data_IF_124591921331
#
_entry.id   IF_124591921331
#
_cell.length_a   1.000
_cell.length_b   1.000
_cell.length_c   1.000
_cell.angle_alpha   90.00
_cell.angle_beta   90.00
_cell.angle_gamma   90.00
#
_symmetry.space_group_name_H-M   'P 1'
#
loop_
_entity.id
_entity.type
_entity.pdbx_description
1 polymer ?
#
# COMPACT_ATOMS: atom_id res chain seq x y z
N UNK A 1 2.50 25.74 -43.27
CA UNK A 1 2.96 24.56 -43.27
C UNK A 1 3.36 23.94 -41.79
N UNK A 2 4.08 24.46 -41.10
CA UNK A 2 4.48 24.49 -39.54
C UNK A 2 2.95 24.79 -38.79
N UNK A 3 2.45 25.77 -38.77
CA UNK A 3 1.63 25.66 -37.89
C UNK A 3 -0.26 24.80 -38.54
N UNK A 4 -0.44 24.29 -39.54
CA UNK A 4 -0.77 23.78 -39.95
C UNK A 4 -0.57 21.89 -39.16
N UNK A 5 0.83 21.51 -39.29
CA UNK A 5 1.10 21.05 -38.69
C UNK A 5 1.17 20.60 -37.04
N UNK A 6 1.22 21.75 -36.56
CA UNK A 6 1.13 22.22 -34.80
C UNK A 6 -0.35 22.28 -34.92
N UNK A 7 -1.06 22.57 -35.13
CA UNK A 7 -2.37 22.42 -35.14
C UNK A 7 -2.79 20.94 -35.39
N UNK A 8 -2.61 20.18 -36.16
CA UNK A 8 -3.34 18.60 -36.14
C UNK A 8 -2.37 17.87 -35.10
N UNK A 9 -1.84 18.19 -34.27
CA UNK A 9 -0.63 17.43 -33.49
C UNK A 9 -1.78 17.50 -32.49
N UNK A 10 -1.92 18.87 -32.02
CA UNK A 10 -2.72 19.88 -30.90
C UNK A 10 -4.02 18.88 -31.47
N UNK A 11 -4.61 19.27 -31.98
CA UNK A 11 -6.01 18.23 -31.92
C UNK A 11 -5.60 16.67 -31.75
N UNK A 12 -4.76 16.48 -32.30
CA UNK A 12 -5.01 14.33 -32.01
C UNK A 12 -4.29 13.93 -30.66
N UNK A 13 -3.27 15.37 -30.20
CA UNK A 13 -3.26 14.88 -28.47
C UNK A 13 -4.84 15.29 -27.80
N UNK A 14 -5.58 16.18 -28.31
CA UNK A 14 -6.56 16.78 -27.19
C UNK A 14 -7.82 15.56 -27.51
N UNK A 15 -7.92 15.01 -28.60
CA UNK A 15 -8.42 14.21 -29.03
C UNK A 15 -8.81 12.35 -27.99
N UNK A 16 -7.19 12.35 -28.29
CA UNK A 16 -6.41 10.95 -27.36
C UNK A 16 -6.37 11.26 -26.37
N UNK A 17 -6.54 12.55 -24.87
CA UNK A 17 -6.82 12.88 -23.94
C UNK A 17 -8.55 13.04 -23.63
N UNK A 18 -9.10 13.66 -24.55
CA UNK A 18 -10.93 13.48 -24.44
C UNK A 18 -10.89 11.93 -24.60
N UNK A 19 -10.18 10.86 -25.37
CA UNK A 19 -10.61 9.51 -25.26
C UNK A 19 -10.11 8.86 -23.89
N UNK A 20 -8.95 9.24 -23.62
CA UNK A 20 -8.80 8.64 -22.14
C UNK A 20 -9.52 9.00 -21.03
N UNK A 21 -10.05 10.39 -21.00
CA UNK A 21 -10.63 10.65 -20.23
C UNK A 21 -12.68 10.15 -19.63
N UNK A 22 -13.11 9.66 -21.13
CA UNK A 22 -13.96 9.21 -21.23
C UNK A 22 -13.94 8.12 -20.86
N UNK A 23 -12.92 7.06 -21.28
CA UNK A 23 -12.07 5.86 -20.56
C UNK A 23 -12.76 6.20 -18.73
N UNK A 24 -12.07 6.85 -18.30
CA UNK A 24 -11.73 6.89 -16.52
C UNK A 24 -13.11 7.09 -16.13
N UNK A 25 -13.94 7.92 -16.92
CA UNK A 25 -15.31 8.48 -16.46
C UNK A 25 -16.12 7.03 -16.44
N UNK A 26 -15.80 6.27 -17.72
CA UNK A 26 -16.90 5.31 -18.38
C UNK A 26 -16.36 4.21 -16.76
N UNK A 27 -15.15 3.76 -16.38
CA UNK A 27 -14.28 2.71 -14.88
C UNK A 27 -15.16 3.66 -13.77
N UNK A 28 -14.67 5.15 -13.67
CA UNK A 28 -15.05 5.61 -12.50
C UNK A 28 -16.92 5.08 -12.10
N UNK A 29 -17.78 5.10 -13.14
CA UNK A 29 -19.19 4.77 -12.69
C UNK A 29 -19.49 3.26 -12.12
N UNK A 30 -18.53 2.38 -12.27
CA UNK A 30 -18.37 1.20 -11.67
C UNK A 30 -18.06 1.18 -10.04
N UNK A 31 -17.60 2.07 -9.85
CA UNK A 31 -17.20 2.91 -8.33
C UNK A 31 -18.81 3.02 -7.23
N UNK A 32 -19.86 2.90 -8.21
CA UNK A 32 -21.19 2.81 -7.02
C UNK A 32 -21.97 1.27 -7.50
N UNK A 33 -21.12 0.47 -7.95
CA UNK A 33 -21.42 -0.97 -8.19
C UNK A 33 -21.67 -1.25 -6.78
N UNK A 34 -22.46 -2.20 -6.06
CA UNK A 34 -22.34 -3.33 -5.08
C UNK A 34 -20.77 -4.19 -4.89
N UNK A 35 -19.76 -4.49 -4.53
CA UNK A 35 -18.81 -5.57 -4.55
C UNK A 35 -19.43 -6.44 -3.86
N UNK A 36 -18.85 -7.67 -4.59
CA UNK A 36 -19.45 -8.95 -3.53
C UNK A 36 -18.11 -8.58 -2.11
N UNK A 37 -18.70 -8.94 -1.32
CA UNK A 37 -17.40 -9.45 -0.07
C UNK A 37 -16.72 -10.53 -0.45
N UNK A 38 -15.35 -9.92 -0.21
CA UNK A 38 -14.43 -11.16 0.17
C UNK A 38 -15.19 -12.23 1.45
N UNK A 39 -15.08 -13.65 1.57
CA UNK A 39 -15.51 -14.47 1.98
C UNK A 39 -14.44 -14.09 3.62
N UNK A 40 -15.16 -14.74 4.52
CA UNK A 40 -14.66 -14.13 6.13
C UNK A 40 -13.72 -15.70 6.05
N UNK A 41 -12.77 -15.73 6.62
CA UNK A 41 -12.15 -16.48 6.65
C UNK A 41 -11.31 -17.18 8.01
N UNK A 42 -11.09 -18.11 8.69
CA UNK A 42 -9.89 -18.06 10.07
C UNK A 42 -8.51 -17.13 9.54
N UNK A 43 -8.16 -16.76 10.61
CA UNK A 43 -6.70 -16.53 10.31
C UNK A 43 -5.85 -17.61 10.40
N UNK A 44 -5.24 -17.42 9.47
CA UNK A 44 -3.75 -18.44 8.99
C UNK A 44 -2.74 -18.13 8.66
N UNK A 45 -2.86 -16.86 7.68
CA UNK A 45 -1.46 -16.15 7.07
C UNK A 45 -0.97 -15.53 8.15
N UNK A 46 0.33 -15.90 7.93
CA UNK A 46 1.80 -15.29 8.80
C UNK A 46 2.25 -14.09 8.01
N UNK A 47 1.80 -13.08 8.81
CA UNK A 47 1.80 -11.22 8.03
C UNK A 47 3.40 -10.62 8.88
N UNK A 48 4.59 -10.34 7.94
CA UNK A 48 5.05 -9.22 8.37
C UNK A 48 4.57 -8.10 8.34
N UNK A 49 3.84 -6.96 9.63
CA UNK A 49 4.11 -5.87 9.07
C UNK A 49 5.16 -4.76 9.18
N UNK A 50 5.53 -4.32 8.37
CA UNK A 50 6.59 -3.86 7.51
C UNK A 50 6.29 -1.90 7.66
N UNK A 51 7.30 -1.42 8.61
CA UNK A 51 7.46 0.28 8.34
C UNK A 51 8.55 0.80 8.05
N UNK A 52 9.10 1.34 7.09
CA UNK A 52 10.31 2.17 7.16
C UNK A 52 10.13 3.71 7.50
N UNK A 53 10.93 3.52 8.70
CA UNK A 53 11.20 5.04 9.38
C UNK A 53 12.19 6.29 9.27
N UNK A 54 12.02 7.19 8.99
CA UNK A 54 13.35 7.94 9.28
C UNK A 54 12.52 9.82 9.63
N UNK A 55 13.34 9.55 11.52
CA UNK A 55 12.72 10.65 12.03
C UNK A 55 11.55 10.75 12.56
N UNK A 56 10.83 10.03 12.83
CA UNK A 56 9.39 9.55 13.15
C UNK A 56 9.29 9.14 14.73
N UNK A 57 10.31 9.98 15.50
CA UNK A 57 10.14 9.10 17.03
C UNK A 57 8.77 9.86 17.48
N UNK A 58 8.16 10.78 17.21
CA UNK A 58 6.75 11.63 18.03
C UNK A 58 5.45 10.52 17.50
N UNK A 59 5.62 9.47 16.25
CA UNK A 59 4.43 9.14 15.78
C UNK A 59 4.68 7.82 15.52
N UNK A 60 5.98 7.38 15.78
CA UNK A 60 6.36 5.78 15.15
C UNK A 60 5.75 4.44 16.74
N UNK A 61 5.25 5.02 17.62
CA UNK A 61 4.79 4.61 18.63
C UNK A 61 2.90 4.61 18.45
N UNK A 62 2.69 5.19 17.71
CA UNK A 62 0.94 5.18 17.66
C UNK A 62 1.00 3.69 17.03
N UNK A 63 1.47 4.25 15.78
CA UNK A 63 1.48 2.88 14.56
C UNK A 63 1.81 1.15 15.43
N UNK A 64 2.70 1.19 16.27
CA UNK A 64 3.26 -0.06 16.82
C UNK A 64 1.83 -0.35 17.73
N UNK A 65 1.35 1.02 18.53
CA UNK A 65 0.11 0.45 19.52
C UNK A 65 -1.06 0.06 18.42
N UNK A 66 -1.39 0.76 17.06
CA UNK A 66 -2.98 0.19 16.55
C UNK A 66 -2.57 -1.33 15.97
N UNK A 67 -1.27 -1.42 15.75
CA UNK A 67 -0.67 -2.93 15.01
C UNK A 67 -0.79 -3.77 15.96
N UNK A 68 -0.66 -3.52 17.31
CA UNK A 68 -0.64 -4.53 18.66
C UNK A 68 -2.25 -4.80 19.27
N UNK A 69 -2.96 -3.74 18.64
CA UNK A 69 -5.02 -4.04 18.72
C UNK A 69 -5.39 -4.80 17.64
N UNK A 70 -4.73 -5.77 16.71
CA UNK A 70 -5.27 -6.09 15.68
C UNK A 70 -6.43 -7.08 15.98
N UNK A 71 -7.74 -7.22 15.68
CA UNK A 71 -8.40 -8.59 16.33
C UNK A 71 -7.59 -9.84 15.08
N UNK A 72 -6.23 -10.24 15.32
CA UNK A 72 -5.69 -11.20 14.63
C UNK A 72 -4.73 -12.09 16.11
N UNK A 73 -4.81 -12.94 15.61
CA UNK A 73 -3.99 -14.15 16.41
C UNK A 73 -2.39 -13.17 16.63
N UNK A 74 -1.51 -13.51 17.80
CA UNK A 74 -0.82 -11.99 17.96
C UNK A 74 0.61 -13.42 17.66
N UNK A 75 0.47 -14.46 17.37
CA UNK A 75 1.38 -15.68 16.76
C UNK A 75 1.80 -15.87 15.12
N UNK A 76 0.77 -14.81 14.60
CA UNK A 76 0.35 -14.86 13.38
C UNK A 76 0.74 -13.66 12.96
N UNK A 77 1.35 -12.44 13.31
CA UNK A 77 2.07 -11.25 12.76
C UNK A 77 3.51 -11.04 13.68
N UNK A 78 4.22 -10.26 13.09
CA UNK A 78 5.26 -9.37 13.81
C UNK A 78 5.19 -8.14 13.43
N UNK A 79 5.76 -6.80 14.46
CA UNK A 79 5.48 -5.62 14.29
C UNK A 79 7.10 -5.06 13.60
N UNK A 80 7.87 -5.42 12.72
CA UNK A 80 9.01 -4.94 11.85
C UNK A 80 8.95 -3.45 11.60
N UNK A 81 9.82 -2.33 12.59
CA UNK A 81 10.32 -1.46 12.15
C UNK A 81 12.00 -1.04 11.66
N UNK A 82 11.83 -0.96 10.17
CA UNK A 82 13.14 -0.32 9.98
C UNK A 82 13.63 0.96 10.32
N UNK A 83 14.27 1.83 11.52
CA UNK A 83 15.03 2.68 11.04
C UNK A 83 16.30 3.24 10.46
N UNK A 84 16.05 4.11 9.26
CA UNK A 84 16.57 4.41 8.52
C UNK A 84 17.39 5.72 8.57
N UNK A 85 18.74 6.10 8.28
CA UNK A 85 19.38 7.47 8.39
C UNK A 85 18.45 8.49 9.84
N UNK A 86 18.07 7.39 10.94
CA UNK A 86 18.10 8.54 11.65
C UNK A 86 18.62 9.50 12.31
N UNK A 87 17.93 10.47 13.36
CA UNK A 87 19.26 11.81 13.92
C UNK A 87 18.28 11.80 15.22
N UNK A 88 16.88 10.75 15.64
CA UNK A 88 16.68 11.34 16.75
C UNK A 88 16.21 10.09 17.43
N UNK A 89 14.99 9.91 18.32
CA UNK A 89 14.85 8.41 19.22
C UNK A 89 14.18 7.41 18.32
N UNK A 90 13.78 7.99 16.55
CA UNK A 90 12.62 6.56 16.41
C UNK A 90 13.02 5.50 17.04
N UNK A 91 14.04 4.64 16.75
CA UNK A 91 14.60 3.21 16.83
C UNK A 91 13.84 2.72 18.24
N UNK A 92 14.05 4.18 19.31
CA UNK A 92 14.13 3.23 20.94
C UNK A 92 12.85 3.41 20.82
N UNK A 93 11.74 4.61 20.51
CA UNK A 93 9.83 4.79 20.41
C UNK A 93 9.88 3.75 19.96
N UNK A 94 10.19 2.74 18.95
CA UNK A 94 9.47 1.64 18.33
C UNK A 94 10.01 0.15 18.83
N UNK A 95 10.39 0.29 19.46
CA UNK A 95 10.96 -0.66 20.56
C UNK A 95 10.74 -0.52 21.99
N UNK A 96 10.20 0.55 22.50
CA UNK A 96 9.52 0.80 23.55
C UNK A 96 8.37 0.07 23.31
N UNK A 97 7.73 0.45 22.38
CA UNK A 97 6.18 0.38 21.62
C UNK A 97 6.17 -1.43 21.45
N UNK A 98 7.30 -1.87 21.42
CA UNK A 98 7.11 -3.42 21.07
C UNK A 98 7.56 -3.52 19.86
N UNK A 99 7.86 -2.83 19.01
CA UNK A 99 8.39 -3.55 17.64
C UNK A 99 9.50 -4.32 17.54
N UNK A 100 9.79 -5.07 16.82
CA UNK A 100 10.96 -6.08 16.81
C UNK A 100 11.83 -4.44 15.62
N UNK A 101 13.46 -4.29 16.23
CA UNK A 101 13.97 -3.70 15.08
C UNK A 101 14.63 -4.01 13.96
N UNK A 102 14.79 -3.76 12.66
CA UNK A 102 15.68 -4.35 11.67
C UNK A 102 16.22 -2.89 11.27
N UNK A 103 17.67 -3.00 11.37
CA UNK A 103 18.47 -2.09 10.81
C UNK A 103 19.22 -2.72 9.70
N UNK A 104 18.48 -1.62 8.43
CA UNK A 104 19.06 -2.01 7.45
C UNK A 104 20.78 -1.66 7.18
N UNK A 105 21.70 -2.42 6.41
CA UNK A 105 23.00 -2.61 6.22
C UNK A 105 23.50 -2.02 5.17
N UNK A 106 22.61 -1.71 4.12
CA UNK A 106 23.52 -0.87 2.81
C UNK A 106 23.38 0.32 3.13
N UNK A 107 23.67 1.03 1.78
CA UNK A 107 23.29 2.54 1.76
C UNK A 107 21.88 2.85 1.39
N UNK A 108 20.68 3.52 2.16
CA UNK A 108 19.67 3.25 1.82
C UNK A 108 19.45 5.14 1.25
N UNK A 109 18.88 5.12 0.26
CA UNK A 109 18.28 6.36 -0.20
C UNK A 109 16.75 6.73 -0.15
N UNK A 110 15.86 5.80 -0.43
CA UNK A 110 14.50 5.27 -0.32
C UNK A 110 14.10 4.28 0.42
N UNK A 111 12.69 4.78 0.98
CA UNK A 111 11.77 3.18 1.25
C UNK A 111 11.90 2.09 0.48
N UNK A 112 12.04 2.23 -0.94
CA UNK A 112 12.40 0.99 -1.62
C UNK A 112 13.69 -0.06 -1.36
N UNK A 113 14.85 0.39 -1.10
CA UNK A 113 15.78 0.30 -0.52
C UNK A 113 15.68 -0.44 0.72
N UNK A 114 15.29 0.22 1.43
CA UNK A 114 14.36 -0.83 3.07
C UNK A 114 14.12 -1.95 2.83
N UNK A 115 12.60 -1.65 2.12
CA UNK A 115 12.00 -2.80 1.74
C UNK A 115 12.85 -3.60 1.12
N UNK A 116 13.53 -3.52 0.33
CA UNK A 116 14.23 -4.35 -0.62
C UNK A 116 15.14 -5.04 0.32
N UNK A 117 16.04 -4.76 1.64
CA UNK A 117 16.64 -5.28 2.44
C UNK A 117 15.72 -6.35 3.43
N UNK A 118 14.52 -5.64 3.85
CA UNK A 118 13.89 -6.15 4.78
C UNK A 118 12.57 -7.56 4.23
N UNK A 119 12.23 -7.56 2.35
CA UNK A 119 12.23 -8.64 2.10
C UNK A 119 13.07 -9.61 2.19
N UNK A 120 13.96 -9.62 1.41
CA UNK A 120 15.09 -10.21 1.50
C UNK A 120 15.46 -11.06 3.16
N UNK A 121 16.19 -10.28 4.33
CA UNK A 121 17.13 -10.80 4.80
C UNK A 121 15.76 -11.02 6.51
N UNK A 122 14.25 -10.42 6.13
CA UNK A 122 13.35 -11.16 6.88
C UNK A 122 12.17 -11.64 6.35
N UNK A 123 11.36 -11.48 5.41
CA UNK A 123 10.06 -11.71 5.00
C UNK A 123 10.45 -12.78 4.52
N UNK A 124 11.22 -13.35 3.70
CA UNK A 124 11.49 -14.28 2.38
C UNK A 124 12.40 -15.14 3.71
N UNK A 125 13.21 -14.62 4.62
CA UNK A 125 13.91 -15.48 4.92
C UNK A 125 13.12 -16.08 6.71
N UNK A 126 12.59 -15.33 7.11
CA UNK A 126 11.20 -15.95 8.12
C UNK A 126 10.24 -16.64 7.90
N UNK A 127 9.82 -17.24 7.19
CA UNK A 127 8.76 -17.73 6.66
C UNK A 127 7.51 -17.19 6.88
N UNK A 128 7.52 -16.31 6.81
CA UNK A 128 6.21 -15.17 6.67
C UNK A 128 5.62 -15.64 5.44
N UNK A 129 4.16 -15.63 5.43
CA UNK A 129 3.43 -15.83 4.30
C UNK A 129 2.67 -14.48 3.08
N UNK A 130 3.15 -13.50 4.33
CA UNK A 130 2.90 -12.23 3.62
C UNK A 130 3.32 -10.91 4.32
N UNK A 131 3.52 -9.78 3.44
CA UNK A 131 4.12 -8.78 3.86
C UNK A 131 2.88 -7.41 4.31
N UNK A 132 2.82 -6.97 4.66
CA UNK A 132 2.05 -5.80 5.33
C UNK A 132 3.14 -4.54 5.07
N UNK A 133 2.57 -3.00 4.13
CA UNK A 133 4.03 -2.21 4.44
C UNK A 133 2.87 -1.38 4.49
N UNK A 134 3.62 -0.24 5.67
CA UNK A 134 2.86 0.82 6.15
C UNK A 134 3.74 1.55 6.74
N UNK A 135 3.24 3.17 6.45
CA UNK A 135 4.12 4.45 6.58
C UNK A 135 4.27 4.80 8.09
N UNK A 136 5.26 5.19 8.67
CA UNK A 136 5.40 5.27 10.53
C UNK A 136 4.55 6.03 10.82
N UNK A 137 3.60 6.83 10.21
CA UNK A 137 2.90 7.90 10.75
C UNK A 137 1.24 7.38 10.83
N UNK A 138 1.04 6.38 9.86
CA UNK A 138 -0.12 5.63 10.00
C UNK A 138 -0.64 5.40 11.74
N UNK A 139 -2.36 5.01 11.11
CA UNK A 139 -2.95 4.32 12.19
C UNK A 139 -3.92 3.45 11.31
N UNK A 140 -4.08 1.84 12.14
CA UNK A 140 -4.32 0.32 11.44
C UNK A 140 -5.44 0.41 12.19
N UNK A 141 -6.55 0.19 11.38
CA UNK A 141 -8.04 -0.54 11.99
C UNK A 141 -7.76 -1.94 12.35
N UNK A 142 -8.05 -2.17 13.86
CA UNK A 142 -7.86 -3.50 14.30
C UNK A 142 -8.50 -4.23 13.61
N UNK A 143 -9.25 -4.41 12.46
CA UNK A 143 -9.31 -5.48 11.41
C UNK A 143 -8.51 -5.70 10.48
N UNK A 144 -7.76 -4.84 9.93
CA UNK A 144 -7.02 -4.77 9.41
C UNK A 144 -6.18 -6.27 8.51
N UNK A 145 -5.85 -6.76 9.41
CA UNK A 145 -4.80 -8.04 9.35
C UNK A 145 -6.22 -8.93 9.14
N UNK A 146 -7.11 -8.73 9.27
CA UNK A 146 -8.05 -10.25 9.72
C UNK A 146 -8.66 -9.80 8.10
N UNK A 147 -8.79 -8.99 7.80
CA UNK A 147 -9.50 -8.44 5.96
C UNK A 147 -8.04 -9.17 5.49
N UNK A 148 -7.17 -8.19 4.97
CA UNK A 148 -5.92 -8.50 4.50
C UNK A 148 -5.83 -10.30 4.48
N UNK A 149 -5.97 -11.09 5.35
CA UNK A 149 -6.03 -12.94 5.55
C UNK A 149 -7.15 -13.06 4.73
N UNK A 150 -8.43 -12.57 4.54
CA UNK A 150 -9.59 -12.75 3.80
C UNK A 150 -9.30 -13.00 2.31
N UNK A 151 -8.41 -11.38 1.64
CA UNK A 151 -7.93 -11.34 1.14
C UNK A 151 -7.07 -12.38 0.11
N UNK A 152 -6.42 -12.51 0.94
CA UNK A 152 -5.09 -13.49 0.79
C UNK A 152 -5.29 -14.83 0.29
N UNK A 153 -6.13 -15.17 1.30
CA UNK A 153 -7.46 -17.25 1.38
C UNK A 153 -7.86 -16.88 0.45
N UNK A 154 -8.72 -15.99 -0.20
CA UNK A 154 -9.42 -15.78 -1.81
C UNK A 154 -8.80 -15.86 -3.15
N UNK A 155 -7.34 -15.62 -2.63
CA UNK A 155 -5.87 -16.25 -3.85
C UNK A 155 -5.56 -14.69 -4.56
N UNK A 156 -5.50 -13.50 -3.67
CA UNK A 156 -4.77 -12.59 -3.80
C UNK A 156 -3.38 -12.48 -3.42
N UNK A 157 -2.76 -11.85 -4.44
CA UNK A 157 -0.91 -12.38 -3.82
C UNK A 157 -0.23 -10.56 -3.88
N UNK A 158 -1.51 -9.79 -4.40
CA UNK A 158 -1.10 -8.33 -3.76
C UNK A 158 -2.69 -7.70 -3.42
N UNK A 159 -2.22 -7.12 -2.64
CA UNK A 159 -3.63 -6.30 -2.03
C UNK A 159 -3.65 -5.09 -1.63
N UNK A 160 -4.02 -4.07 -1.62
CA UNK A 160 -4.55 -2.55 -1.50
C UNK A 160 -5.77 -2.33 -0.37
N UNK A 161 -5.32 -2.10 1.04
CA UNK A 161 -6.39 -1.64 1.98
C UNK A 161 -6.87 0.07 1.37
N UNK A 162 -7.88 0.05 1.96
CA UNK A 162 -8.43 1.92 1.95
C UNK A 162 -7.76 2.33 2.62
N UNK A 163 -7.16 3.62 2.04
CA UNK A 163 -6.78 4.40 3.07
C UNK A 163 -7.51 5.95 3.08
N UNK A 164 -7.97 5.61 4.66
CA UNK A 164 -8.58 6.86 4.96
C UNK A 164 -7.74 8.31 5.65
N UNK A 165 -7.85 9.05 6.02
CA UNK A 165 -7.79 10.30 7.01
C UNK A 165 -8.02 10.44 8.21
N UNK A 166 -6.73 10.81 9.30
CA UNK A 166 -6.87 11.22 10.88
C UNK A 166 -7.78 12.40 10.98
N UNK A 167 -6.99 13.22 10.17
CA UNK A 167 -7.61 15.08 10.27
C UNK A 167 -8.05 15.22 9.13
N UNK A 168 -8.90 15.16 9.10
CA UNK A 168 -9.32 15.79 7.01
C UNK A 168 -10.35 17.12 7.60
N UNK A 169 -10.41 17.36 9.25
CA UNK A 169 -10.87 18.95 9.16
C UNK A 169 -9.89 20.10 9.64
N UNK A 170 -8.86 19.29 9.65
CA UNK A 170 -7.35 20.31 10.52
C UNK A 170 -7.03 21.42 9.88
N UNK A 171 -7.06 21.33 8.44
CA UNK A 171 -7.14 22.47 7.27
C UNK A 171 -7.89 22.19 5.98
N UNK A 172 -7.85 23.15 5.33
CA UNK A 172 -8.26 23.13 4.14
C UNK A 172 -7.15 21.87 3.07
N UNK A 173 -6.21 22.27 3.14
CA UNK A 173 -5.11 21.16 2.49
C UNK A 173 -5.21 19.64 3.00
N UNK A 174 -5.69 19.42 4.16
CA UNK A 174 -6.18 18.34 4.95
C UNK A 174 -7.22 17.61 3.77
N UNK A 175 -8.21 18.08 4.08
CA UNK A 175 -9.75 18.24 3.72
C UNK A 175 -9.33 18.00 1.88
N UNK A 176 -8.48 18.88 1.34
CA UNK A 176 -8.29 18.29 -0.18
C UNK A 176 -7.79 17.09 -0.38
N UNK A 177 -6.90 16.86 0.63
CA UNK A 177 -5.75 15.38 0.57
C UNK A 177 -6.82 14.10 0.73
N UNK A 178 -7.90 14.45 1.68
CA UNK A 178 -8.38 13.20 2.35
C UNK A 178 -9.42 13.20 1.30
N UNK A 179 -10.29 13.63 0.60
CA UNK A 179 -11.32 13.41 -0.79
C UNK A 179 -9.99 13.21 -1.69
N UNK A 180 -9.03 13.25 -2.05
CA UNK A 180 -7.96 12.84 -3.61
C UNK A 180 -8.43 11.04 -3.08
N UNK A 181 -8.24 11.08 -1.69
CA UNK A 181 -7.86 9.52 -1.49
C UNK A 181 -9.27 8.76 -1.42
N UNK A 182 -10.32 9.03 -0.63
CA UNK A 182 -11.66 8.93 -0.74
C UNK A 182 -12.25 8.59 -2.46
N UNK A 183 -12.02 9.64 -2.89
CA UNK A 183 -11.96 9.70 -4.58
C UNK A 183 -11.09 8.35 -5.40
N UNK A 184 -10.03 8.23 -5.00
CA UNK A 184 -8.90 7.26 -5.51
C UNK A 184 -9.56 6.00 -4.87
N UNK A 185 -9.90 5.60 -4.00
CA UNK A 185 -10.44 4.45 -3.47
C UNK A 185 -11.47 3.95 -3.73
N UNK A 186 -12.55 4.94 -4.13
CA UNK A 186 -13.94 4.92 -4.46
C UNK A 186 -13.79 4.78 -6.39
N UNK A 187 -13.51 5.54 -7.00
CA UNK A 187 -13.70 5.81 -8.32
C UNK A 187 -12.41 5.50 -9.05
N UNK A 188 -11.60 4.78 -8.49
CA UNK A 188 -10.39 4.22 -8.90
C UNK A 188 -10.41 2.73 -8.88
N UNK A 189 -9.60 2.50 -7.34
CA UNK A 189 -10.06 0.71 -7.30
C UNK A 189 -10.80 -0.11 -6.78
N UNK A 190 -12.02 0.61 -6.14
CA UNK A 190 -13.00 0.28 -6.22
C UNK A 190 -14.22 -0.14 -7.82
N UNK A 191 -13.61 0.72 -8.74
CA UNK A 191 -14.42 0.54 -9.79
C UNK A 191 -13.58 -0.54 -10.78
N UNK A 192 -11.95 -0.42 -10.87
CA UNK A 192 -11.53 -1.24 -11.23
C UNK A 192 -11.57 -2.29 -10.70
N UNK A 193 -11.61 -2.64 -9.33
CA UNK A 193 -12.04 -3.89 -9.04
C UNK A 193 -13.31 -4.61 -9.02
N UNK A 194 -14.89 -4.18 -9.13
CA UNK A 194 -15.56 -4.24 -9.64
C UNK A 194 -15.53 -4.59 -11.34
N UNK A 195 -14.82 -4.28 -11.97
CA UNK A 195 -14.95 -5.08 -13.36
C UNK A 195 -13.62 -6.07 -13.77
N UNK A 196 -12.60 -5.79 -12.21
CA UNK A 196 -11.71 -7.57 -12.47
C UNK A 196 -11.05 -6.80 -12.83
N UNK A 197 -10.38 -5.37 -13.45
CA UNK A 197 -8.67 -4.92 -13.20
C UNK A 197 -8.28 -4.39 -12.30
N UNK A 198 -6.56 -4.44 -12.44
CA UNK A 198 -5.89 -4.02 -11.34
C UNK A 198 -6.42 -2.67 -10.35
N UNK A 199 -6.71 -2.55 -9.13
CA UNK A 199 -6.38 -1.86 -8.50
C UNK A 199 -4.88 -1.07 -8.57
N UNK A 200 -4.55 0.01 -7.65
CA UNK A 200 -2.95 0.52 -7.82
C UNK A 200 -2.89 0.39 -6.36
N UNK A 201 -1.64 -0.23 -6.03
CA UNK A 201 -1.05 0.20 -4.45
C UNK A 201 -0.40 1.84 -4.41
N UNK A 202 -0.99 2.17 -3.39
CA UNK A 202 -0.80 3.75 -2.99
C UNK A 202 0.44 3.98 -1.97
N UNK A 203 1.42 3.60 -1.66
CA UNK A 203 2.92 3.61 -0.43
C UNK A 203 2.50 3.05 0.30
N UNK A 204 1.02 2.64 1.15
CA UNK A 204 0.59 2.25 2.46
C UNK A 204 -0.47 1.22 2.10
N UNK A 205 -0.41 0.36 3.80
CA UNK A 205 -1.61 0.10 4.07
C UNK A 205 -1.93 -1.07 2.45
N UNK A 206 -0.81 -1.56 2.23
CA UNK A 206 -1.08 -2.93 1.13
C UNK A 206 -0.22 -4.31 1.49
N UNK A 207 -0.93 -5.06 0.57
CA UNK A 207 -0.13 -6.73 1.02
C UNK A 207 0.18 -6.75 -0.12
N UNK A 208 1.71 -7.43 -0.13
CA UNK A 208 2.11 -8.68 -1.11
C UNK A 208 2.39 -10.11 -0.35
N UNK A 209 1.79 -11.32 -0.98
CA UNK A 209 2.59 -11.97 -0.58
C UNK A 209 4.12 -12.69 -0.88
N UNK A 210 4.60 -13.65 0.38
CA UNK A 210 5.79 -14.32 -0.08
C UNK A 210 6.61 -15.39 -1.38
N UNK A 211 5.13 -15.32 -1.77
CA UNK A 211 5.15 -15.90 -3.27
C UNK A 211 5.49 -15.05 -4.10
N UNK A 212 4.86 -14.02 -4.53
CA UNK A 212 5.01 -13.11 -5.44
C UNK A 212 5.99 -12.34 -5.23
N UNK A 213 6.54 -11.86 -4.25
CA UNK A 213 7.71 -11.73 -4.09
C UNK A 213 9.03 -12.25 -4.13
N UNK A 214 8.88 -13.78 -4.33
CA UNK A 214 9.85 -14.85 -4.72
C UNK A 214 9.87 -14.40 -6.57
N UNK A 215 8.16 -14.64 -6.98
CA UNK A 215 8.22 -14.52 -8.55
C UNK A 215 9.12 -13.39 -9.19
N UNK A 216 9.12 -11.98 -8.45
CA UNK A 216 9.45 -10.72 -8.75
C UNK A 216 10.91 -10.52 -8.22
N UNK A 217 11.62 -11.41 -7.54
CA UNK A 217 12.90 -12.02 -7.47
C UNK A 217 13.06 -10.73 -6.26
N UNK A 218 12.43 -10.65 -5.05
CA UNK A 218 12.90 -9.75 -4.24
C UNK A 218 11.91 -8.26 -4.57
N UNK A 219 11.89 -7.22 -3.20
CA UNK A 219 11.52 -5.87 -3.62
C UNK A 219 12.30 -5.55 -4.49
N UNK A 220 12.24 -5.48 -5.96
CA UNK A 220 13.45 -4.81 -7.17
C UNK A 220 12.28 -3.25 -7.64
N UNK A 221 12.38 -2.38 -6.57
CA UNK A 221 11.97 -1.20 -7.23
C UNK A 221 12.87 -0.14 -6.99
N UNK A 222 13.11 0.87 -8.17
CA UNK A 222 14.31 1.85 -8.04
C UNK A 222 13.75 2.85 -8.49
N UNK A 223 12.50 3.39 -8.56
CA UNK A 223 12.18 4.60 -8.59
C UNK A 223 11.67 5.19 -7.19
N UNK A 224 11.22 6.63 -7.25
CA UNK A 224 11.07 7.37 -5.92
C UNK A 224 9.68 6.73 -5.51
N UNK A 225 8.96 6.62 -6.91
CA UNK A 225 7.16 5.61 -6.29
C UNK A 225 7.21 4.13 -6.81
N UNK A 226 7.99 3.90 -5.53
CA UNK A 226 8.15 2.41 -5.44
C UNK A 226 7.14 1.61 -5.38
N UNK A 227 5.82 2.39 -5.04
CA UNK A 227 4.29 1.60 -4.97
C UNK A 227 3.85 1.38 -6.05
N UNK A 228 4.27 2.17 -7.32
CA UNK A 228 3.53 2.59 -8.66
C UNK A 228 4.42 1.50 -9.26
N UNK A 229 5.71 1.88 -9.23
CA UNK A 229 6.33 0.57 -9.89
C UNK A 229 6.45 -1.10 -9.28
N UNK A 230 6.00 -1.14 -8.22
CA UNK A 230 5.36 -2.49 -7.78
C UNK A 230 4.37 -2.59 -8.48
N UNK A 231 3.36 -2.05 -8.83
CA UNK A 231 1.71 -2.35 -9.59
C UNK A 231 2.27 -2.06 -10.64
N UNK A 232 2.92 -1.73 -11.62
CA UNK A 232 3.48 -2.17 -12.63
C UNK A 232 4.08 -3.51 -13.14
N UNK A 233 5.49 -4.08 -11.89
CA UNK A 233 5.58 -5.48 -12.09
C UNK A 233 4.64 -6.69 -11.51
N UNK A 234 3.86 -6.37 -10.80
CA UNK A 234 2.92 -7.41 -11.13
C UNK A 234 1.79 -7.20 -12.20
N UNK A 235 1.51 -6.60 -12.81
CA UNK A 235 0.94 -6.35 -13.75
C UNK A 235 1.63 -6.96 -15.16
N UNK A 236 2.72 -7.00 -15.30
CA UNK A 236 3.80 -6.83 -15.96
C UNK A 236 4.08 -8.78 -15.76
N UNK A 237 4.25 -8.96 -14.52
CA UNK A 237 3.75 -10.90 -14.32
C UNK A 237 2.45 -11.63 -14.69
N UNK A 238 1.66 -10.34 -14.81
CA UNK A 238 0.44 -11.62 -15.03
C UNK A 238 -0.56 -11.02 -13.77
N UNK A 239 0.16 -10.57 -12.54
CA UNK A 239 -0.92 -10.54 -11.39
C UNK A 239 -1.59 -9.02 -11.34
N UNK A 240 -2.90 -9.34 -11.00
CA UNK A 240 -3.89 -8.01 -10.72
C UNK A 240 -3.62 -7.83 -8.88
N UNK A 241 -3.13 -6.17 -8.52
CA UNK A 241 -3.67 -5.54 -7.13
C UNK A 241 -4.69 -6.05 -6.97
N UNK A 242 -5.77 -6.53 -5.98
CA UNK A 242 -6.84 -6.97 -5.52
C UNK A 242 -7.02 -4.84 -4.66
N UNK A 243 -8.62 -4.60 -4.56
CA UNK A 243 -8.33 -3.66 -3.61
C UNK A 243 -9.53 -4.31 -2.18
N UNK A 244 -9.27 -4.20 -1.27
CA UNK A 244 -10.23 -4.43 0.08
C UNK A 244 -10.24 -3.55 0.79
N UNK A 245 -11.90 -2.80 0.97
CA UNK A 245 -11.93 -2.15 1.32
C UNK A 245 -12.23 -1.95 2.66
N UNK A 246 -12.42 -3.07 3.14
CA UNK A 246 -12.73 -3.37 4.95
C UNK A 246 -10.94 -3.01 5.32
N UNK A 247 -10.36 -3.41 4.67
CA UNK A 247 -8.79 -3.07 5.66
C UNK A 247 -8.28 -1.55 5.39
N UNK A 248 -8.70 -1.04 6.59
CA UNK A 248 -8.54 0.55 6.84
C UNK A 248 -7.45 0.81 7.49
N UNK A 249 -6.89 1.59 6.73
CA UNK A 249 -5.35 2.32 7.59
C UNK A 249 -6.18 4.09 7.48
N UNK A 250 -5.85 4.39 7.96
CA UNK A 250 -5.96 6.12 8.72
C UNK A 250 -4.54 7.10 8.36
N UNK A 251 -4.37 7.57 7.51
CA UNK A 251 -3.24 8.57 7.24
C UNK A 251 -3.32 10.07 7.59
N UNK A 252 -2.04 11.03 7.23
CA UNK A 252 -2.49 12.34 7.80
C UNK A 252 -2.57 12.97 6.47
#
# INVERSE_FOLDING_TARGET
MLLLILWRLVTACSILLGLYMLYFGAVALFGFKKRRAVPRTAPKTRFACVAAARNEEAVIANLVHSLRRQNYPPELFDIIVAPNNCTDGTARAAQAAGAMLYAPQGEIHSKGDVLREVVENVVLAGGYDAMCVFDADNLVHPDFLARMNDAVCAGHVAVQGFRDSKNPEQSAISGCYSICYWMLNRFYNSARSALGLSALVNGSGFTATAGLLRELGGWNTVTMTEDYEFSAQCALTGHRVAFQPEAVIYDE
#
